data_IF_726004799066
#
_entry.id   IF_726004799066
#
_cell.length_a   1.000
_cell.length_b   1.000
_cell.length_c   1.000
_cell.angle_alpha   90.00
_cell.angle_beta   90.00
_cell.angle_gamma   90.00
#
_symmetry.space_group_name_H-M   'P 1'
#
loop_
_entity.id
_entity.type
_entity.pdbx_description
1 polymer ?
#
# COMPACT_ATOMS: atom_id res chain seq x y z
N UNK A 1 -0.84 39.69 -12.91
CA UNK A 1 -0.33 38.51 -13.31
C UNK A 1 -0.80 37.63 -12.58
N UNK A 2 -1.74 36.57 -12.80
CA UNK A 2 -2.68 35.89 -12.34
C UNK A 2 -1.61 34.65 -11.32
N UNK A 3 -1.09 35.14 -9.74
CA UNK A 3 -0.76 34.02 -9.36
C UNK A 3 -1.38 32.42 -8.98
N UNK A 4 -1.61 31.93 -10.02
CA UNK A 4 -2.08 30.43 -10.04
C UNK A 4 -1.34 29.61 -8.98
N UNK A 5 -1.90 29.95 -7.76
CA UNK A 5 -1.64 28.77 -6.55
C UNK A 5 -2.33 27.76 -6.97
N UNK A 6 -1.72 26.64 -7.88
CA UNK A 6 -2.77 25.18 -7.85
C UNK A 6 -2.88 24.88 -6.75
N UNK A 7 -4.24 24.59 -5.88
CA UNK A 7 -4.46 23.71 -4.40
C UNK A 7 -3.31 22.34 -4.32
N UNK A 8 -2.33 23.05 -3.56
CA UNK A 8 -1.62 21.48 -3.23
C UNK A 8 -2.27 20.44 -2.93
N UNK A 9 -2.59 19.37 -3.65
CA UNK A 9 -3.47 18.19 -3.74
C UNK A 9 -3.80 17.76 -1.99
N UNK A 10 -4.52 17.80 -1.11
CA UNK A 10 -4.33 17.99 -0.15
C UNK A 10 -5.09 16.11 0.19
N UNK A 11 -4.11 14.91 -0.39
CA UNK A 11 -4.46 13.85 0.51
C UNK A 11 -4.98 13.85 1.39
N UNK A 12 -6.37 13.46 1.66
CA UNK A 12 -6.40 13.72 3.00
C UNK A 12 -5.89 12.54 3.70
N UNK A 13 -5.65 12.44 4.73
CA UNK A 13 -4.63 12.17 6.09
C UNK A 13 -5.88 11.21 6.65
N UNK A 14 -5.71 9.73 6.46
CA UNK A 14 -5.95 9.06 7.33
C UNK A 14 -5.94 7.75 7.43
N UNK A 15 -5.82 6.79 8.75
CA UNK A 15 -4.90 6.02 9.39
C UNK A 15 -5.30 4.43 8.93
N UNK A 16 -5.28 4.39 7.48
CA UNK A 16 -5.59 3.13 6.40
C UNK A 16 -4.52 2.02 7.31
N UNK A 17 -5.37 0.47 7.84
CA UNK A 17 -4.19 -0.39 8.10
C UNK A 17 -3.57 -1.31 7.31
N UNK A 18 -2.32 -1.19 7.32
CA UNK A 18 -1.06 -1.75 6.53
C UNK A 18 -2.02 -3.12 5.27
N UNK A 19 -2.91 -3.54 6.16
CA UNK A 19 -3.13 -5.14 5.20
C UNK A 19 -4.32 -4.42 4.32
N UNK A 20 -4.86 -3.72 4.37
CA UNK A 20 -5.75 -3.11 3.38
C UNK A 20 -5.26 -2.18 2.50
N UNK A 21 -4.04 -1.23 2.47
CA UNK A 21 -2.73 -0.88 1.73
C UNK A 21 -2.34 -1.76 0.47
N UNK A 22 -1.82 -3.29 1.17
CA UNK A 22 -1.24 -4.08 0.79
C UNK A 22 -2.59 -4.67 -0.36
N UNK A 23 -3.86 -5.27 0.37
CA UNK A 23 -4.50 -6.01 -0.65
C UNK A 23 -5.02 -5.07 -1.74
N UNK A 24 -5.23 -3.74 -1.65
CA UNK A 24 -5.59 -2.79 -2.66
C UNK A 24 -4.44 -2.48 -3.81
N UNK A 25 -3.49 -2.51 -3.09
CA UNK A 25 -2.39 -2.22 -4.19
C UNK A 25 -1.52 -3.10 -4.45
N UNK A 26 -1.39 -4.21 -4.21
CA UNK A 26 -0.34 -5.68 -4.21
C UNK A 26 0.85 -5.14 -4.26
N UNK A 27 1.43 -4.35 -3.76
CA UNK A 27 2.84 -3.93 -3.69
C UNK A 27 3.26 -3.51 -2.16
N UNK A 28 4.79 -4.15 -1.86
CA UNK A 28 5.48 -4.24 -0.49
C UNK A 28 6.52 -3.09 -0.65
N UNK A 29 6.37 -1.93 0.10
CA UNK A 29 7.63 -0.98 0.34
C UNK A 29 9.00 -2.01 1.07
N UNK A 30 10.07 -1.79 0.22
CA UNK A 30 10.80 -2.51 1.25
C UNK A 30 11.61 -1.27 2.24
N UNK A 31 12.44 -1.20 3.22
CA UNK A 31 12.73 -0.50 3.90
C UNK A 31 13.78 0.33 3.73
N UNK A 32 14.43 0.09 1.99
CA UNK A 32 15.46 0.64 1.50
C UNK A 32 14.99 1.76 0.29
N UNK A 33 13.66 1.77 0.53
CA UNK A 33 12.94 2.83 -0.44
C UNK A 33 12.42 2.22 -1.64
N UNK A 34 12.85 0.76 -1.91
CA UNK A 34 12.26 -0.47 -3.10
C UNK A 34 11.09 -0.89 -3.46
N UNK A 35 10.30 -0.56 -3.91
CA UNK A 35 8.67 -1.25 -4.30
C UNK A 35 9.28 -2.68 -4.83
N UNK A 36 8.30 -3.37 -4.27
CA UNK A 36 8.73 -4.78 -4.68
C UNK A 36 6.94 -5.14 -5.50
N UNK A 37 6.82 -6.17 -6.03
CA UNK A 37 5.33 -6.95 -6.27
C UNK A 37 5.27 -7.43 -5.68
N UNK A 38 3.87 -8.06 -5.19
CA UNK A 38 3.08 -9.10 -4.13
C UNK A 38 2.43 -9.91 -4.89
N UNK A 39 3.56 -11.32 -4.63
CA UNK A 39 3.00 -12.74 -5.06
C UNK A 39 1.83 -13.13 -4.28
N UNK A 40 2.46 -13.07 -2.75
CA UNK A 40 0.92 -13.54 -1.81
C UNK A 40 1.28 -13.31 -0.71
N UNK A 41 -0.10 -13.01 -0.45
CA UNK A 41 -0.66 -12.52 1.02
C UNK A 41 -1.84 -13.59 1.96
N UNK A 42 -1.16 -13.99 3.14
CA UNK A 42 -2.23 -14.41 3.55
C UNK A 42 -1.65 -14.03 5.40
N UNK A 43 -3.45 -13.43 5.25
CA UNK A 43 -3.63 -12.88 6.79
C UNK A 43 -3.75 -14.25 8.07
N UNK A 44 -3.00 -13.90 9.36
CA UNK A 44 -3.22 -15.05 10.20
C UNK A 44 -3.78 -13.88 11.41
N UNK A 45 -4.85 -13.54 11.96
CA UNK A 45 -4.81 -12.76 13.13
C UNK A 45 -4.12 -11.19 12.46
N UNK A 46 -3.54 -10.71 13.74
CA UNK A 46 -2.87 -9.59 13.69
C UNK A 46 -1.59 -9.58 12.83
N UNK A 47 -1.46 -10.68 12.18
CA UNK A 47 -0.05 -11.16 11.71
C UNK A 47 -0.55 -11.59 10.30
N UNK A 48 0.42 -11.24 9.25
CA UNK A 48 0.03 -11.86 7.34
C UNK A 48 1.70 -12.34 7.21
N UNK A 49 1.74 -13.56 6.69
CA UNK A 49 2.70 -14.08 5.36
C UNK A 49 2.69 -13.35 4.24
N UNK A 50 4.18 -12.88 4.28
CA UNK A 50 3.96 -11.93 2.52
C UNK A 50 5.12 -12.77 1.67
N UNK A 51 5.08 -12.71 0.67
CA UNK A 51 5.72 -13.51 -0.39
C UNK A 51 5.98 -12.76 -2.05
N UNK A 52 7.20 -11.96 -1.76
CA UNK A 52 6.88 -11.04 -2.87
C UNK A 52 7.39 -12.23 -4.05
N UNK A 53 7.44 -10.97 -5.35
CA UNK A 53 7.94 -11.87 -7.19
C UNK A 53 9.28 -12.05 -6.91
N UNK A 54 9.91 -11.79 -6.30
CA UNK A 54 11.27 -11.73 -5.99
C UNK A 54 11.67 -12.81 -4.97
N UNK A 55 10.33 -13.31 -4.35
CA UNK A 55 10.30 -14.81 -3.46
C UNK A 55 11.09 -14.52 -2.03
N UNK A 56 11.00 -12.76 -1.71
CA UNK A 56 11.25 -12.57 -0.17
C UNK A 56 10.24 -12.78 0.17
N UNK A 57 10.36 -13.77 1.53
CA UNK A 57 9.59 -13.80 2.50
C UNK A 57 9.59 -13.18 4.12
N UNK A 58 8.42 -12.47 4.13
CA UNK A 58 8.59 -11.85 5.55
C UNK A 58 6.86 -11.96 6.15
N UNK A 59 7.11 -12.15 7.84
CA UNK A 59 5.92 -11.89 8.73
C UNK A 59 5.80 -10.28 8.77
N UNK A 60 4.35 -10.12 8.93
CA UNK A 60 4.42 -8.39 9.18
C UNK A 60 2.78 -8.49 10.08
N UNK A 61 3.22 -7.45 11.02
CA UNK A 61 1.95 -7.13 11.49
C UNK A 61 0.67 -6.18 10.94
N UNK A 62 -0.70 -6.06 10.75
CA UNK A 62 -1.34 -5.12 10.40
C UNK A 62 -0.84 -4.21 11.59
N UNK A 63 -0.12 -2.75 11.28
CA UNK A 63 0.07 -1.29 12.28
C UNK A 63 -0.42 -0.77 11.07
N UNK A 64 -1.32 0.28 11.11
CA UNK A 64 -1.23 2.14 10.61
C UNK A 64 -0.14 2.51 10.82
N UNK A 65 0.49 2.69 11.70
CA UNK A 65 1.45 3.68 12.22
C UNK A 65 3.01 3.27 11.76
N UNK A 66 2.95 1.89 10.87
CA UNK A 66 4.14 1.24 10.46
C UNK A 66 5.11 2.34 9.44
N UNK A 67 6.12 1.80 9.53
CA UNK A 67 7.29 2.47 8.16
C UNK A 67 6.42 2.19 6.62
N UNK A 68 6.10 0.43 6.51
CA UNK A 68 5.59 0.50 5.45
C UNK A 68 3.76 1.21 4.87
N UNK A 69 2.96 0.99 5.71
CA UNK A 69 2.02 2.02 6.14
C UNK A 69 2.25 3.26 5.42
N UNK A 70 3.16 4.34 6.03
CA UNK A 70 3.32 5.44 5.97
C UNK A 70 3.73 5.42 4.36
N UNK A 71 4.80 4.11 4.30
CA UNK A 71 5.63 4.59 2.97
C UNK A 71 4.74 4.21 1.76
N UNK A 72 3.52 3.17 1.86
CA UNK A 72 2.58 3.01 0.52
C UNK A 72 1.07 4.56 0.83
N UNK A 73 1.12 4.87 1.83
CA UNK A 73 -0.14 6.19 1.72
C UNK A 73 1.02 6.92 1.12
N UNK A 74 1.81 7.92 1.55
CA UNK A 74 2.44 9.15 1.25
C UNK A 74 4.02 8.91 0.22
N UNK A 75 3.47 7.42 -0.61
CA UNK A 75 4.52 6.95 -2.20
C UNK A 75 5.64 7.48 -1.98
N UNK A 76 6.44 6.93 -0.38
CA UNK A 76 8.08 7.45 -0.15
C UNK A 76 8.32 6.06 -0.75
N UNK A 77 8.55 5.86 -2.10
CA UNK A 77 9.05 4.98 -2.42
C UNK A 77 10.06 5.42 -3.93
N UNK A 78 11.52 5.35 -4.06
CA UNK A 78 12.16 5.77 -4.72
C UNK A 78 12.53 4.76 -5.87
N UNK A 79 12.53 4.02 -6.11
CA UNK A 79 12.96 2.37 -7.01
C UNK A 79 11.85 1.60 -6.76
N UNK A 80 11.92 0.53 -7.81
CA UNK A 80 11.18 -0.41 -8.66
C UNK A 80 12.29 -1.67 -8.77
N UNK A 81 11.98 -3.02 -7.71
CA UNK A 81 12.83 -3.92 -7.60
C UNK A 81 12.62 -4.61 -9.28
N UNK A 82 14.31 -4.81 -9.93
CA UNK A 82 14.19 -5.47 -10.85
C UNK A 82 13.78 -6.85 -11.00
N UNK A 83 13.97 -7.55 -10.12
CA UNK A 83 13.50 -8.82 -10.18
C UNK A 83 12.13 -9.01 -10.27
N UNK A 84 11.38 -8.05 -9.46
CA UNK A 84 9.94 -8.55 -9.48
C UNK A 84 9.32 -7.93 -10.77
N UNK A 85 9.70 -7.46 -11.65
CA UNK A 85 9.39 -6.93 -13.12
C UNK A 85 7.70 -6.23 -13.16
N UNK A 86 7.99 -5.62 -12.08
CA UNK A 86 6.56 -4.58 -11.95
C UNK A 86 6.40 -4.09 -13.11
N UNK A 87 5.24 -4.58 -13.88
CA UNK A 87 4.66 -3.60 -15.28
C UNK A 87 4.40 -2.86 -14.94
N UNK A 88 4.89 -1.31 -15.71
CA UNK A 88 4.73 0.15 -15.61
C UNK A 88 2.83 0.55 -15.45
N UNK A 89 2.18 -0.52 -15.97
CA UNK A 89 0.86 0.23 -15.88
C UNK A 89 0.54 0.16 -14.51
N UNK A 90 1.13 -0.83 -13.56
CA UNK A 90 1.21 -1.13 -12.03
C UNK A 90 1.53 0.43 -11.26
N UNK A 91 2.70 0.41 -11.61
CA UNK A 91 3.33 1.79 -11.16
C UNK A 91 2.39 2.86 -11.67
N UNK A 92 2.09 3.31 -12.71
CA UNK A 92 1.04 4.66 -13.08
C UNK A 92 0.09 4.37 -12.03
N UNK A 93 -0.95 3.29 -11.45
CA UNK A 93 -1.67 3.12 -11.59
C UNK A 93 -1.62 2.87 -9.46
N UNK A 94 -0.71 2.88 -9.23
CA UNK A 94 0.08 3.35 -7.57
C UNK A 94 0.16 4.55 -7.33
N UNK A 95 0.58 5.22 -8.46
CA UNK A 95 1.26 6.77 -8.44
C UNK A 95 0.00 7.63 -8.54
N UNK A 96 -1.25 7.04 -9.01
CA UNK A 96 -2.65 7.75 -9.81
C UNK A 96 -3.16 7.24 -8.02
N UNK A 97 -3.29 6.49 -7.77
CA UNK A 97 -4.39 5.85 -6.38
C UNK A 97 -4.08 7.07 -5.28
N UNK A 98 -5.09 7.45 -4.82
CA UNK A 98 -5.31 8.21 -3.36
C UNK A 98 -5.87 6.99 -2.92
N UNK A 99 -5.91 7.48 -1.57
CA UNK A 99 -6.60 6.71 -0.42
C UNK A 99 -7.73 8.34 -0.04
N UNK A 100 -8.99 7.93 0.14
CA UNK A 100 -9.71 8.54 0.75
C UNK A 100 -10.27 8.06 1.05
N UNK A 101 -11.36 8.85 2.36
CA UNK A 101 -11.85 8.27 3.74
C UNK A 101 -12.97 7.23 4.03
N UNK A 102 -13.67 7.31 2.63
CA UNK A 102 -14.97 5.64 2.51
C UNK A 102 -14.25 4.51 2.50
N UNK A 103 -12.77 4.49 1.83
CA UNK A 103 -12.23 3.25 1.81
C UNK A 103 -12.23 2.37 3.15
N UNK A 104 -12.63 3.30 4.43
CA UNK A 104 -12.55 3.00 5.88
C UNK A 104 -13.95 2.28 6.65
N UNK A 105 -14.92 3.04 5.51
CA UNK A 105 -16.07 2.65 6.14
C UNK A 105 -17.53 1.83 5.56
N UNK A 106 -17.04 0.74 4.67
CA UNK A 106 -17.54 -0.01 3.96
C UNK A 106 -17.12 -1.48 4.21
N UNK A 107 -16.71 -1.80 5.51
CA UNK A 107 -16.77 -2.73 6.06
C UNK A 107 -17.36 -2.91 7.70
N UNK A 108 -18.75 -2.63 7.92
CA UNK A 108 -19.59 -3.30 8.78
C UNK A 108 -19.31 -4.74 8.13
N UNK A 109 -19.55 -5.67 8.26
CA UNK A 109 -20.13 -7.03 7.60
C UNK A 109 -18.79 -7.73 6.56
N UNK A 110 -17.83 -8.80 7.29
CA UNK A 110 -17.60 -9.80 6.66
C UNK A 110 -17.22 -10.25 8.15
N UNK A 111 -18.21 -9.94 9.19
CA UNK A 111 -18.37 -11.07 10.56
C UNK A 111 -19.20 -11.94 10.15
N UNK A 112 -19.94 -12.64 9.18
CA UNK A 112 -20.56 -13.75 9.66
C UNK A 112 -20.28 -14.76 8.22
N UNK A 113 -20.16 -15.63 9.14
CA UNK A 113 -20.10 -17.21 7.44
C UNK A 113 -19.48 -18.46 7.95
N UNK A 114 -19.91 -19.07 8.85
CA UNK A 114 -19.66 -20.65 9.10
C UNK A 114 -18.05 -21.41 9.09
#
# INVERSE_FOLDING_TARGET
MSNEHAPKKQYYRKNVPLFRLIQKVKLWPSRRGILHGVKSFKVRGPFAELVTHCDQRMVIRNSRNSRAARWLRNKWVFEKCAQCRIPAWKIRKFEATVFAEHWGSDLTEMEKGE
#
